data_IF_243872522388
#
_entry.id   IF_243872522388
#
_cell.length_a   1.000
_cell.length_b   1.000
_cell.length_c   1.000
_cell.angle_alpha   90.00
_cell.angle_beta   90.00
_cell.angle_gamma   90.00
#
_symmetry.space_group_name_H-M   'P 1'
#
loop_
_entity.id
_entity.type
_entity.pdbx_description
1 polymer ?
#
# COMPACT_ATOMS: atom_id res chain seq x y z
N UNK A 1 44.20 -37.77 -45.90
CA UNK A 1 43.89 -37.68 -47.41
C UNK A 1 42.55 -37.09 -47.03
N UNK A 2 42.08 -36.72 -48.16
CA UNK A 2 40.64 -36.07 -48.17
C UNK A 2 39.90 -37.67 -48.42
N UNK A 3 39.01 -37.84 -47.38
CA UNK A 3 37.67 -39.11 -48.00
C UNK A 3 36.48 -38.48 -48.55
N UNK A 4 36.37 -37.60 -48.79
CA UNK A 4 34.99 -36.71 -49.42
C UNK A 4 35.23 -36.16 -50.34
N UNK A 5 34.20 -35.74 -51.63
CA UNK A 5 34.50 -35.32 -52.68
C UNK A 5 34.09 -34.05 -52.80
N UNK A 6 35.36 -32.87 -53.02
CA UNK A 6 35.05 -31.24 -53.27
C UNK A 6 35.78 -30.83 -51.82
N UNK A 7 36.12 -31.64 -51.33
CA UNK A 7 37.22 -31.05 -50.00
C UNK A 7 38.28 -31.21 -50.15
N UNK A 8 39.41 -30.07 -48.77
CA UNK A 8 40.60 -30.18 -49.14
C UNK A 8 40.39 -30.55 -47.11
N UNK A 9 41.61 -31.02 -47.37
CA UNK A 9 42.17 -31.97 -46.11
C UNK A 9 43.43 -31.45 -45.57
N UNK A 10 43.36 -30.97 -44.53
CA UNK A 10 44.63 -30.06 -43.89
C UNK A 10 45.39 -31.53 -42.93
N UNK A 11 44.91 -32.42 -42.87
CA UNK A 11 45.24 -33.95 -42.51
C UNK A 11 44.41 -35.19 -42.45
N UNK A 12 44.46 -36.34 -41.21
CA UNK A 12 43.57 -37.15 -40.93
C UNK A 12 42.72 -37.00 -39.21
N UNK A 13 42.07 -38.03 -39.10
CA UNK A 13 41.67 -38.08 -38.16
C UNK A 13 42.13 -38.31 -36.68
N UNK A 14 43.21 -38.61 -36.70
CA UNK A 14 44.22 -38.70 -35.45
C UNK A 14 45.54 -37.54 -35.53
N UNK A 15 45.38 -37.15 -36.92
CA UNK A 15 46.42 -35.91 -36.64
C UNK A 15 46.19 -34.69 -37.53
N UNK A 16 45.62 -33.98 -37.15
CA UNK A 16 45.04 -32.82 -37.68
C UNK A 16 46.32 -31.34 -37.43
N UNK A 17 46.12 -30.67 -37.98
CA UNK A 17 47.07 -29.39 -38.38
C UNK A 17 45.92 -28.13 -38.45
N UNK A 18 46.25 -27.01 -37.78
CA UNK A 18 46.11 -25.34 -37.56
C UNK A 18 46.46 -25.02 -39.01
N UNK A 19 45.01 -23.86 -39.78
CA UNK A 19 45.93 -23.22 -40.72
C UNK A 19 46.42 -21.69 -39.98
N UNK A 20 47.53 -21.31 -40.70
CA UNK A 20 47.75 -20.23 -39.57
C UNK A 20 47.52 -18.92 -40.62
N UNK A 21 48.00 -18.07 -40.29
CA UNK A 21 48.10 -16.81 -40.93
C UNK A 21 46.68 -16.27 -42.06
N UNK A 22 45.76 -16.64 -41.13
CA UNK A 22 43.99 -16.38 -42.11
C UNK A 22 44.11 -15.15 -41.96
N UNK A 23 43.84 -14.57 -42.58
CA UNK A 23 43.16 -12.96 -42.74
C UNK A 23 41.64 -13.07 -42.36
N UNK A 24 40.80 -12.38 -41.96
CA UNK A 24 39.44 -11.65 -41.84
C UNK A 24 38.81 -11.90 -43.46
N UNK A 25 38.07 -12.97 -42.73
CA UNK A 25 36.87 -12.67 -44.29
C UNK A 25 35.76 -12.14 -44.29
N UNK A 26 35.56 -12.08 -45.60
CA UNK A 26 34.86 -10.72 -46.18
C UNK A 26 33.34 -11.53 -46.52
N UNK A 27 33.81 -12.09 -47.97
CA UNK A 27 32.44 -12.67 -48.29
C UNK A 27 32.09 -14.02 -47.47
N UNK A 28 30.54 -14.25 -47.88
CA UNK A 28 30.11 -15.25 -46.92
C UNK A 28 30.68 -16.57 -47.47
N UNK A 29 31.36 -16.94 -48.56
CA UNK A 29 32.55 -17.73 -48.86
C UNK A 29 33.73 -18.12 -48.39
N UNK A 30 33.89 -17.00 -47.40
CA UNK A 30 35.39 -16.72 -46.56
C UNK A 30 35.75 -17.43 -45.51
N UNK A 31 36.87 -18.25 -45.17
CA UNK A 31 37.46 -18.59 -43.96
C UNK A 31 37.24 -17.68 -42.99
N UNK A 32 36.81 -17.90 -41.48
CA UNK A 32 36.46 -17.41 -40.63
C UNK A 32 37.77 -17.71 -39.85
N UNK A 33 38.49 -16.54 -39.04
CA UNK A 33 39.64 -16.42 -37.79
C UNK A 33 39.37 -16.44 -36.85
N UNK A 34 39.71 -16.68 -35.86
CA UNK A 34 39.45 -16.68 -34.11
C UNK A 34 39.57 -15.36 -33.58
N UNK A 35 39.45 -14.25 -34.35
CA UNK A 35 39.54 -12.97 -34.11
C UNK A 35 37.91 -12.54 -34.12
N UNK A 36 37.71 -12.78 -35.63
CA UNK A 36 36.03 -12.97 -35.82
C UNK A 36 35.28 -13.34 -35.03
N UNK A 37 35.83 -14.90 -34.59
CA UNK A 37 34.72 -15.39 -33.63
C UNK A 37 34.99 -14.67 -32.62
N UNK A 38 36.23 -14.29 -31.85
CA UNK A 38 35.51 -13.76 -30.42
C UNK A 38 35.38 -12.56 -30.45
N UNK A 39 35.50 -11.84 -31.47
CA UNK A 39 34.59 -10.55 -31.44
C UNK A 39 32.94 -10.89 -31.75
N UNK A 40 32.62 -11.88 -32.53
CA UNK A 40 31.14 -12.17 -32.28
C UNK A 40 30.70 -12.64 -30.99
N UNK A 41 31.65 -13.63 -30.29
CA UNK A 41 31.60 -14.03 -29.05
C UNK A 41 31.04 -12.58 -28.04
N UNK A 42 32.18 -12.19 -27.62
CA UNK A 42 32.04 -10.45 -27.32
C UNK A 42 30.59 -10.15 -26.53
N UNK A 43 29.84 -9.61 -27.71
CA UNK A 43 28.52 -9.19 -28.16
C UNK A 43 27.81 -10.02 -27.73
N UNK A 44 27.00 -11.24 -27.30
CA UNK A 44 26.21 -12.00 -26.83
C UNK A 44 25.93 -12.12 -25.83
N UNK A 45 24.49 -12.65 -25.29
CA UNK A 45 24.04 -12.47 -24.40
C UNK A 45 24.16 -14.76 -24.06
N UNK A 46 24.89 -14.69 -22.94
CA UNK A 46 24.98 -16.22 -22.79
C UNK A 46 24.16 -16.76 -21.55
N UNK A 47 23.96 -17.81 -21.23
CA UNK A 47 23.67 -18.82 -20.04
C UNK A 47 25.10 -18.75 -19.31
N UNK A 48 25.01 -19.04 -17.91
CA UNK A 48 26.42 -19.13 -17.75
C UNK A 48 26.83 -20.62 -17.39
N UNK A 49 27.98 -20.83 -17.20
CA UNK A 49 28.69 -21.75 -17.33
C UNK A 49 29.02 -22.83 -15.52
N UNK A 50 28.82 -23.92 -15.28
CA UNK A 50 29.34 -24.44 -14.56
C UNK A 50 30.83 -24.76 -14.23
N UNK A 51 31.11 -25.01 -13.31
CA UNK A 51 32.55 -25.57 -12.71
C UNK A 51 32.76 -26.53 -13.67
N UNK A 52 32.01 -27.91 -14.21
CA UNK A 52 32.41 -29.02 -14.83
C UNK A 52 31.99 -28.62 -16.46
N UNK A 53 31.85 -27.46 -17.05
CA UNK A 53 31.66 -26.96 -18.06
C UNK A 53 30.75 -26.86 -18.82
N UNK A 54 29.09 -27.89 -18.01
CA UNK A 54 28.02 -27.61 -18.72
C UNK A 54 27.68 -26.33 -18.66
N UNK A 55 26.51 -26.15 -19.14
CA UNK A 55 25.67 -24.79 -19.29
C UNK A 55 24.61 -24.92 -18.12
N UNK A 56 24.59 -23.69 -17.54
CA UNK A 56 23.43 -23.28 -16.39
C UNK A 56 22.40 -22.94 -17.28
N UNK A 57 20.90 -23.41 -17.16
CA UNK A 57 20.25 -22.85 -17.84
C UNK A 57 19.41 -21.76 -16.44
N UNK A 58 19.94 -22.26 -15.67
CA UNK A 58 18.89 -21.16 -13.96
C UNK A 58 19.44 -19.52 -14.24
N UNK A 59 20.33 -19.39 -14.68
CA UNK A 59 21.26 -18.03 -14.29
C UNK A 59 21.52 -17.31 -15.94
N UNK A 60 21.10 -15.94 -16.15
CA UNK A 60 21.93 -15.41 -17.36
C UNK A 60 22.10 -13.91 -16.37
N UNK A 61 23.71 -14.15 -16.37
CA UNK A 61 24.59 -13.17 -15.66
C UNK A 61 24.76 -11.72 -16.53
N UNK A 62 24.41 -10.73 -16.26
CA UNK A 62 24.04 -9.20 -17.00
C UNK A 62 25.41 -8.06 -16.30
N UNK A 63 25.61 -7.29 -17.35
CA UNK A 63 27.03 -6.40 -16.57
C UNK A 63 28.18 -6.43 -16.16
N UNK A 64 28.90 -7.60 -16.61
CA UNK A 64 29.99 -8.50 -17.32
C UNK A 64 30.31 -8.99 -16.04
N UNK A 65 29.78 -9.02 -14.73
CA UNK A 65 29.97 -10.12 -13.78
C UNK A 65 31.04 -8.97 -12.55
N UNK A 66 31.08 -7.83 -13.12
CA UNK A 66 32.36 -6.70 -12.52
C UNK A 66 31.69 -5.66 -11.30
N UNK A 67 29.80 -5.90 -11.34
CA UNK A 67 29.29 -5.01 -10.76
C UNK A 67 28.33 -4.31 -11.36
N UNK A 68 28.83 -3.68 -12.35
CA UNK A 68 27.77 -3.07 -13.26
C UNK A 68 26.41 -3.55 -13.99
N UNK A 69 25.54 -3.03 -14.23
CA UNK A 69 24.33 -3.52 -14.38
C UNK A 69 24.21 -3.01 -16.31
N UNK A 70 23.12 -4.11 -16.50
CA UNK A 70 22.67 -3.54 -18.28
C UNK A 70 20.98 -3.39 -17.96
N UNK A 71 20.48 -2.35 -18.36
CA UNK A 71 19.38 -2.01 -18.87
C UNK A 71 18.65 -2.63 -19.83
N UNK A 72 17.98 -3.41 -19.97
CA UNK A 72 16.75 -4.65 -20.59
C UNK A 72 15.83 -3.70 -20.85
N UNK A 73 15.86 -3.22 -22.11
CA UNK A 73 14.83 -2.32 -22.83
C UNK A 73 13.89 -2.98 -24.38
N UNK A 74 12.10 -2.34 -24.69
CA UNK A 74 11.94 -3.15 -25.64
C UNK A 74 11.34 -4.85 -24.53
N UNK A 75 11.25 -4.43 -23.60
CA UNK A 75 10.60 -5.92 -23.13
C UNK A 75 9.03 -5.33 -22.89
N UNK A 76 8.21 -6.19 -24.18
CA UNK A 76 6.78 -6.11 -23.87
C UNK A 76 5.97 -6.53 -22.60
N UNK A 77 5.13 -6.26 -22.07
CA UNK A 77 4.04 -6.28 -21.39
C UNK A 77 3.71 -7.95 -21.17
N UNK A 78 4.44 -8.63 -19.89
CA UNK A 78 4.23 -9.73 -19.65
C UNK A 78 3.39 -10.46 -19.32
N UNK A 79 2.72 -11.66 -19.59
CA UNK A 79 1.36 -11.89 -19.69
C UNK A 79 1.44 -13.21 -18.86
N UNK A 80 2.07 -14.03 -18.88
CA UNK A 80 2.12 -15.54 -18.12
C UNK A 80 2.73 -14.98 -17.01
N UNK A 81 2.81 -15.56 -15.67
CA UNK A 81 3.66 -15.54 -14.32
C UNK A 81 4.97 -15.61 -14.35
N UNK A 82 5.78 -16.42 -15.23
CA UNK A 82 7.08 -16.53 -15.44
C UNK A 82 7.40 -15.66 -16.61
N UNK A 83 6.82 -14.34 -16.78
CA UNK A 83 7.34 -13.67 -17.88
C UNK A 83 7.89 -12.32 -17.38
N UNK A 84 9.06 -11.53 -17.70
CA UNK A 84 9.30 -10.33 -17.23
C UNK A 84 8.51 -9.70 -17.24
N UNK A 85 8.57 -8.87 -16.16
CA UNK A 85 7.85 -7.37 -15.80
C UNK A 85 8.01 -5.95 -16.24
N UNK A 86 7.44 -5.41 -17.26
CA UNK A 86 8.30 -4.44 -17.99
C UNK A 86 7.67 -2.98 -16.92
N UNK A 87 7.94 -1.93 -17.03
CA UNK A 87 8.19 -0.18 -16.05
C UNK A 87 6.51 0.00 -16.75
N UNK A 88 5.95 0.02 -17.53
CA UNK A 88 4.78 0.36 -17.43
C UNK A 88 3.94 -0.18 -16.72
N UNK A 89 4.15 -1.96 -16.47
CA UNK A 89 3.04 -2.57 -15.68
C UNK A 89 3.26 -2.26 -14.23
N UNK A 90 4.96 -2.17 -13.62
CA UNK A 90 5.19 -1.78 -12.28
C UNK A 90 3.93 -0.16 -11.99
N UNK A 91 3.99 0.46 -12.76
CA UNK A 91 3.90 2.10 -12.84
C UNK A 91 2.32 1.61 -12.63
N UNK A 92 1.69 1.20 -13.50
CA UNK A 92 -0.17 0.53 -13.45
C UNK A 92 -0.68 0.24 -11.91
N UNK A 93 0.27 -1.08 -11.85
CA UNK A 93 0.43 -1.82 -10.18
C UNK A 93 0.52 -0.52 -8.85
N UNK A 94 1.19 0.39 -9.02
CA UNK A 94 1.43 1.22 -8.04
C UNK A 94 0.45 2.53 -7.94
N UNK A 95 0.24 2.80 -9.40
CA UNK A 95 -1.24 3.67 -9.76
C UNK A 95 -2.35 3.29 -8.93
N UNK A 96 -2.77 1.57 -9.45
CA UNK A 96 -3.48 0.79 -8.62
C UNK A 96 -3.76 0.74 -7.17
N UNK A 97 -2.86 0.61 -6.70
CA UNK A 97 -2.66 0.76 -4.95
C UNK A 97 -2.74 2.54 -4.50
N UNK A 98 -2.47 3.24 -4.94
CA UNK A 98 -2.66 4.44 -4.29
C UNK A 98 -4.24 4.81 -4.90
N UNK A 99 -4.98 4.49 -5.78
CA UNK A 99 -6.29 4.46 -6.10
C UNK A 99 -7.28 3.99 -4.71
N UNK A 100 -6.56 2.77 -4.19
CA UNK A 100 -7.09 1.83 -3.45
C UNK A 100 -7.09 2.68 -2.20
N UNK A 101 -5.47 2.88 -1.41
CA UNK A 101 -5.31 3.91 -0.70
C UNK A 101 -5.98 5.33 0.10
N UNK A 102 -6.76 5.76 -1.26
CA UNK A 102 -6.94 7.05 -1.22
C UNK A 102 -8.63 7.06 -0.91
N UNK A 103 -8.97 6.06 -1.78
CA UNK A 103 -10.84 5.71 -1.49
C UNK A 103 -10.72 5.22 0.43
N UNK A 104 -9.51 4.50 0.59
CA UNK A 104 -9.75 4.16 2.58
C UNK A 104 -9.58 5.02 2.60
N UNK A 105 -8.58 6.29 2.39
CA UNK A 105 -8.59 7.59 3.27
C UNK A 105 -9.69 8.45 3.35
N UNK A 106 -10.59 8.48 2.12
CA UNK A 106 -11.46 8.96 2.25
C UNK A 106 -12.56 8.78 2.92
N UNK A 107 -12.74 7.57 2.76
CA UNK A 107 -13.53 6.19 3.56
C UNK A 107 -13.21 6.99 5.15
N UNK A 108 -12.16 6.91 5.58
CA UNK A 108 -11.81 7.62 7.16
C UNK A 108 -12.03 8.83 7.27
N UNK A 109 -11.90 9.70 6.53
CA UNK A 109 -12.24 10.69 6.80
C UNK A 109 -13.47 11.12 7.16
N UNK A 110 -14.32 10.78 5.93
CA UNK A 110 -16.05 10.78 6.29
C UNK A 110 -16.18 9.82 7.81
N UNK A 111 -15.78 8.85 8.31
CA UNK A 111 -16.00 8.31 9.68
C UNK A 111 -15.66 9.08 10.79
N UNK A 112 -13.91 9.93 10.51
CA UNK A 112 -13.82 10.75 11.43
C UNK A 112 -14.41 11.65 11.57
N UNK A 113 -15.02 12.20 10.64
CA UNK A 113 -16.31 13.64 10.79
C UNK A 113 -17.46 13.14 11.02
N UNK A 114 -18.05 12.31 10.95
CA UNK A 114 -19.03 11.86 11.47
C UNK A 114 -18.89 11.89 13.18
N UNK A 115 -18.00 11.04 13.66
CA UNK A 115 -17.38 10.34 14.89
C UNK A 115 -17.48 11.61 15.59
N UNK A 116 -16.69 13.05 14.93
CA UNK A 116 -16.34 14.20 15.45
C UNK A 116 -17.63 14.96 15.78
N UNK A 117 -18.61 14.64 14.93
CA UNK A 117 -20.02 15.08 14.68
C UNK A 117 -20.79 14.57 16.22
N UNK A 118 -20.44 13.74 15.99
CA UNK A 118 -21.41 12.65 17.16
C UNK A 118 -20.90 13.20 18.45
N UNK A 119 -19.67 13.24 18.54
CA UNK A 119 -18.96 13.64 20.02
C UNK A 119 -19.29 15.28 20.65
N UNK A 120 -19.53 15.53 19.46
CA UNK A 120 -20.04 17.08 19.64
C UNK A 120 -20.75 17.47 19.59
N UNK A 121 -22.21 16.45 19.09
CA UNK A 121 -23.47 16.77 19.63
C UNK A 121 -23.60 16.09 20.75
N UNK A 122 -22.91 15.10 21.52
CA UNK A 122 -22.98 14.45 23.14
C UNK A 122 -22.38 15.60 23.92
N UNK A 123 -21.57 16.35 23.39
CA UNK A 123 -21.15 17.58 23.97
C UNK A 123 -21.73 18.51 24.40
N UNK A 124 -22.31 18.42 23.59
CA UNK A 124 -23.33 19.59 23.43
C UNK A 124 -24.84 19.42 24.50
N UNK A 125 -24.71 17.70 24.71
CA UNK A 125 -26.31 17.11 25.44
C UNK A 125 -25.75 17.30 26.72
N UNK A 126 -23.99 17.15 26.87
CA UNK A 126 -23.99 17.45 28.26
C UNK A 126 -23.98 19.17 29.12
N UNK A 127 -24.33 19.97 28.10
CA UNK A 127 -23.91 21.38 28.11
C UNK A 127 -25.42 21.69 28.69
N UNK A 128 -26.21 21.22 27.79
CA UNK A 128 -28.36 21.39 27.78
C UNK A 128 -27.90 20.82 28.95
N UNK A 129 -27.70 19.57 29.62
CA UNK A 129 -28.01 18.92 30.92
C UNK A 129 -27.23 19.40 31.80
N UNK A 130 -26.55 20.57 32.17
CA UNK A 130 -25.64 21.16 33.05
C UNK A 130 -26.48 22.32 33.40
N UNK A 131 -26.44 23.37 32.14
CA UNK A 131 -27.99 24.23 32.18
C UNK A 131 -29.27 24.53 32.84
N UNK A 132 -29.37 22.83 33.17
CA UNK A 132 -30.61 22.96 33.64
C UNK A 132 -31.01 23.72 35.02
N UNK A 133 -31.97 24.12 35.55
CA UNK A 133 -32.57 25.16 37.35
C UNK A 133 -32.44 23.54 38.01
N UNK A 134 -32.25 23.59 39.31
CA UNK A 134 -32.66 23.09 39.94
C UNK A 134 -33.72 23.62 40.80
N UNK A 135 -34.46 22.44 41.91
CA UNK A 135 -35.35 23.01 43.28
C UNK A 135 -34.04 23.11 44.28
N UNK A 136 -34.54 24.15 45.09
CA UNK A 136 -33.64 24.70 45.99
C UNK A 136 -34.68 24.16 47.45
N UNK A 137 -36.03 24.43 47.50
CA UNK A 137 -37.24 24.69 48.47
C UNK A 137 -37.63 23.23 48.61
N UNK A 138 -37.43 23.07 49.86
CA UNK A 138 -38.12 22.06 50.80
C UNK A 138 -39.26 21.37 50.58
N UNK A 139 -39.54 19.89 50.02
CA UNK A 139 -40.14 19.28 49.53
C UNK A 139 -41.22 20.01 48.04
N UNK A 140 -40.45 20.79 47.49
CA UNK A 140 -40.74 21.20 46.12
C UNK A 140 -39.52 20.46 44.95
N UNK A 141 -40.46 20.07 44.34
CA UNK A 141 -40.56 19.59 42.38
C UNK A 141 -40.02 20.63 41.85
N UNK A 142 -39.75 20.16 40.46
CA UNK A 142 -39.26 21.15 39.39
C UNK A 142 -38.92 20.45 38.24
N UNK A 143 -39.63 20.96 36.88
CA UNK A 143 -39.25 20.65 36.07
C UNK A 143 -38.69 21.34 34.92
N UNK A 144 -37.48 21.18 34.64
CA UNK A 144 -36.80 22.26 33.71
C UNK A 144 -36.27 21.88 32.50
N UNK A 145 -36.07 22.58 31.14
CA UNK A 145 -35.44 22.39 30.29
C UNK A 145 -34.41 23.21 29.88
N UNK A 146 -33.27 22.54 29.03
CA UNK A 146 -32.26 23.30 28.84
C UNK A 146 -31.83 23.54 27.28
N UNK A 147 -31.06 23.86 27.18
CA UNK A 147 -30.46 24.10 25.36
C UNK A 147 -28.80 23.91 25.31
N UNK A 148 -28.18 23.25 24.83
CA UNK A 148 -26.37 23.33 24.74
C UNK A 148 -26.15 23.46 23.17
N UNK A 149 -25.05 24.01 23.00
CA UNK A 149 -24.62 23.82 21.54
C UNK A 149 -23.15 23.54 21.62
N UNK A 150 -22.39 22.90 20.99
CA UNK A 150 -21.15 22.93 21.10
C UNK A 150 -20.33 22.65 19.92
N UNK A 151 -19.51 23.03 19.26
CA UNK A 151 -18.58 22.60 17.37
C UNK A 151 -19.76 22.68 16.55
N UNK A 152 -20.74 23.36 16.42
CA UNK A 152 -21.63 23.27 15.18
C UNK A 152 -23.45 22.43 15.45
N UNK A 153 -22.74 21.30 16.26
CA UNK A 153 -24.07 20.50 17.29
C UNK A 153 -24.62 21.58 18.24
N UNK A 154 -26.17 20.92 18.70
CA UNK A 154 -27.13 21.42 19.69
C UNK A 154 -27.47 20.26 20.31
N UNK A 155 -28.24 20.65 21.47
CA UNK A 155 -29.03 19.44 21.96
C UNK A 155 -29.88 20.52 22.70
N UNK A 156 -30.73 19.87 23.19
CA UNK A 156 -32.35 19.57 24.14
C UNK A 156 -32.26 18.42 25.49
N UNK A 157 -32.76 19.17 26.17
CA UNK A 157 -32.24 18.49 27.85
C UNK A 157 -33.63 19.05 28.52
N UNK A 158 -34.21 18.22 29.30
CA UNK A 158 -35.35 17.93 29.85
C UNK A 158 -34.81 17.53 31.23
N UNK A 159 -35.28 17.77 32.31
CA UNK A 159 -35.12 17.37 33.85
C UNK A 159 -36.13 17.73 34.50
N UNK A 160 -35.97 16.58 35.76
CA UNK A 160 -36.59 17.14 37.35
C UNK A 160 -36.20 16.74 38.29
N UNK A 161 -36.14 17.64 39.29
CA UNK A 161 -35.68 17.68 40.36
C UNK A 161 -36.63 17.62 41.48
N UNK A 162 -36.11 17.29 42.95
CA UNK A 162 -36.98 16.89 43.62
C UNK A 162 -36.61 17.50 44.93
N UNK A 163 -36.45 18.39 46.18
CA UNK A 163 -35.88 17.99 47.27
C UNK A 163 -36.98 17.28 48.70
N UNK A 164 -36.29 16.88 49.56
CA UNK A 164 -37.01 15.93 50.35
C UNK A 164 -37.64 17.12 51.52
N UNK A 165 -38.94 16.72 51.78
CA UNK A 165 -39.40 17.56 53.25
C UNK A 165 -38.87 18.00 54.16
N UNK A 166 -37.63 17.59 54.86
CA UNK A 166 -36.69 18.09 55.54
C UNK A 166 -35.31 18.70 55.02
N UNK A 167 -35.86 18.77 53.39
CA UNK A 167 -34.43 19.95 53.40
C UNK A 167 -33.42 18.90 52.91
N UNK A 168 -32.93 17.96 53.27
CA UNK A 168 -31.54 17.31 53.68
C UNK A 168 -31.35 16.80 51.85
N UNK A 169 -31.92 16.14 51.59
CA UNK A 169 -32.08 15.57 50.32
C UNK A 169 -32.25 16.10 48.79
N UNK A 170 -31.63 16.22 48.04
CA UNK A 170 -31.56 16.63 46.57
C UNK A 170 -31.48 15.58 45.55
N UNK A 171 -32.43 15.66 44.65
CA UNK A 171 -32.74 14.33 43.76
C UNK A 171 -32.63 15.03 42.23
N UNK A 172 -31.67 14.67 41.26
CA UNK A 172 -32.37 14.88 39.91
C UNK A 172 -31.95 13.86 38.98
N UNK A 173 -32.99 13.92 38.03
CA UNK A 173 -33.16 13.20 36.97
C UNK A 173 -33.18 14.01 35.42
N UNK A 174 -32.54 13.77 34.76
CA UNK A 174 -32.31 14.33 33.72
C UNK A 174 -31.78 13.60 32.13
N UNK A 175 -32.42 13.71 31.18
CA UNK A 175 -32.00 13.51 29.57
C UNK A 175 -32.21 14.30 28.74
N UNK A 176 -31.44 14.20 27.32
CA UNK A 176 -31.11 14.88 26.60
C UNK A 176 -31.29 14.28 25.16
N UNK A 177 -31.35 15.12 23.91
CA UNK A 177 -31.37 14.53 22.61
C UNK A 177 -30.46 15.83 22.14
N UNK A 178 -29.26 15.66 21.23
CA UNK A 178 -28.74 16.42 20.24
C UNK A 178 -29.32 16.11 18.51
N UNK A 179 -28.83 17.01 17.98
CA UNK A 179 -29.13 17.27 16.36
C UNK A 179 -28.60 15.74 15.84
N UNK A 180 -27.72 14.97 16.09
CA UNK A 180 -27.15 13.70 15.46
C UNK A 180 -28.27 12.63 15.77
N UNK A 181 -29.18 13.02 16.62
CA UNK A 181 -30.36 11.96 17.01
C UNK A 181 -29.57 11.01 18.10
N UNK A 182 -28.51 11.44 18.90
CA UNK A 182 -28.18 10.70 19.91
C UNK A 182 -28.80 10.95 21.08
N UNK A 183 -29.15 10.40 22.40
CA UNK A 183 -29.97 10.05 23.34
C UNK A 183 -28.98 10.02 24.73
N UNK A 184 -28.94 10.95 25.58
CA UNK A 184 -28.08 10.36 26.66
C UNK A 184 -28.90 11.19 28.35
N UNK A 185 -28.26 10.04 29.12
CA UNK A 185 -29.27 10.09 30.53
C UNK A 185 -28.49 10.38 31.36
N UNK A 186 -28.75 11.23 32.96
CA UNK A 186 -27.94 11.32 34.27
C UNK A 186 -28.84 11.52 35.23
N UNK A 187 -28.45 10.94 36.26
CA UNK A 187 -29.35 10.85 37.30
C UNK A 187 -28.21 11.40 38.32
N UNK A 188 -28.20 12.34 39.80
CA UNK A 188 -27.60 12.55 40.60
C UNK A 188 -28.41 12.55 41.99
N UNK A 189 -27.75 12.54 42.97
CA UNK A 189 -28.45 12.59 44.71
C UNK A 189 -27.26 13.11 45.36
N UNK A 190 -27.82 14.46 45.93
CA UNK A 190 -26.97 14.93 47.38
C UNK A 190 -27.53 15.46 48.70
N UNK A 191 -27.11 15.16 49.37
CA UNK A 191 -27.58 15.86 50.95
C UNK A 191 -26.55 16.74 51.21
N UNK A 192 -27.50 17.78 52.10
CA UNK A 192 -26.87 19.05 52.43
C UNK A 192 -27.41 19.03 53.95
N UNK A 193 -26.29 19.64 54.75
CA UNK A 193 -26.50 19.86 56.26
C UNK A 193 -26.35 20.93 56.83
#
# INVERSE_FOLDING_TARGET
>A
MATEENTISVGSSTNQRRITNVAAGKNATDAVNVAQLKSSEAGGVRYDTKADGSIDYSNITLGGGNGGTTRISNVSAGVNNNDAVNYAQLKQSVQETKQYTDQRMVEMDNKLSKTESKLSGGIASAMAMTGLPQAYTPGASMASIGGGTYNGESAVALGVSMVSANGRWVYKLQGSTNSQGEYSAALGAGIQW
#
